data_IF_615177877129
#
_entry.id   IF_615177877129
#
_cell.length_a   1.000
_cell.length_b   1.000
_cell.length_c   1.000
_cell.angle_alpha   90.00
_cell.angle_beta   90.00
_cell.angle_gamma   90.00
#
_symmetry.space_group_name_H-M   'P 1'
#
loop_
_entity.id
_entity.type
_entity.pdbx_description
1 polymer ?
#
# COMPACT_ATOMS: atom_id res chain seq x y z
N UNK A 1 -11.00 6.92 0.31
CA UNK A 1 -11.28 6.87 -0.86
C UNK A 1 -10.04 6.45 -2.11
N UNK A 2 -11.09 5.64 -3.34
CA UNK A 2 -10.46 5.31 -3.84
C UNK A 2 -10.21 6.11 -5.53
N UNK A 3 -9.08 6.37 -6.08
CA UNK A 3 -8.95 7.23 -7.23
C UNK A 3 -8.95 6.61 -8.74
N UNK A 4 -8.65 5.37 -8.02
CA UNK A 4 -7.60 4.88 -9.79
C UNK A 4 -8.81 3.40 -9.71
N UNK A 5 -8.62 2.51 -11.29
CA UNK A 5 -9.20 1.38 -11.28
C UNK A 5 -8.58 0.37 -11.89
N UNK A 6 -9.18 -0.71 -11.99
CA UNK A 6 -8.87 -1.87 -12.33
C UNK A 6 -8.06 -1.94 -14.01
N UNK A 7 -7.16 -2.44 -13.93
CA UNK A 7 -6.29 -2.18 -15.15
C UNK A 7 -5.56 -1.13 -15.57
N UNK A 8 -5.38 0.46 -14.88
CA UNK A 8 -4.96 1.13 -14.61
C UNK A 8 -3.43 1.32 -14.45
N UNK A 9 -2.38 1.65 -15.79
CA UNK A 9 -1.14 2.01 -15.16
C UNK A 9 -0.95 2.95 -14.57
N UNK A 10 -0.19 2.81 -13.18
CA UNK A 10 0.19 3.81 -12.55
C UNK A 10 1.80 3.77 -12.56
N UNK A 11 2.38 5.25 -12.01
CA UNK A 11 4.11 5.37 -11.97
C UNK A 11 4.20 5.95 -10.67
N UNK A 12 5.15 5.38 -9.61
CA UNK A 12 5.79 5.80 -8.40
C UNK A 12 5.08 7.24 -8.69
N UNK A 13 4.59 7.66 -6.85
CA UNK A 13 3.97 9.14 -6.84
C UNK A 13 2.84 9.55 -6.82
N UNK A 14 2.23 8.51 -7.59
CA UNK A 14 1.01 8.88 -8.35
C UNK A 14 0.10 8.64 -6.86
N UNK A 15 -1.44 9.55 -6.70
CA UNK A 15 -2.17 9.57 -5.47
C UNK A 15 -3.17 8.22 -5.98
N UNK A 16 -3.34 7.29 -5.30
CA UNK A 16 -4.55 6.02 -5.64
C UNK A 16 -5.21 6.25 -4.98
N UNK A 17 -4.88 6.84 -3.46
CA UNK A 17 -6.33 6.57 -2.59
C UNK A 17 -5.72 7.62 -1.50
N UNK A 18 -6.73 7.88 -0.40
CA UNK A 18 -6.26 8.20 0.68
C UNK A 18 -7.13 7.16 1.86
N UNK A 19 -5.73 7.59 3.06
CA UNK A 19 -5.94 6.77 4.00
C UNK A 19 -7.67 6.42 5.19
N UNK A 20 -7.92 5.37 5.44
CA UNK A 20 -9.17 5.56 5.92
C UNK A 20 -9.19 4.58 6.59
N UNK A 21 -10.43 3.97 7.53
CA UNK A 21 -10.86 3.44 8.50
C UNK A 21 -11.92 2.27 8.36
N UNK A 22 -12.44 2.02 7.21
CA UNK A 22 -13.21 1.12 6.75
C UNK A 22 -12.57 -0.13 7.21
N UNK A 23 -13.54 -1.16 7.05
CA UNK A 23 -13.39 -2.67 7.66
C UNK A 23 -12.84 -3.07 8.95
N UNK A 24 -12.46 -4.33 9.63
CA UNK A 24 -12.04 -4.79 10.90
C UNK A 24 -10.82 -3.59 11.53
N UNK A 25 -10.99 -2.42 11.66
CA UNK A 25 -10.16 -1.32 12.20
C UNK A 25 -10.80 -0.79 13.14
N UNK A 26 -9.73 -0.57 14.19
CA UNK A 26 -10.05 0.77 15.62
C UNK A 26 -9.94 1.78 15.16
N UNK A 27 -9.11 2.73 14.19
CA UNK A 27 -8.70 3.86 14.07
C UNK A 27 -8.26 3.89 12.61
N UNK A 28 -7.58 5.00 11.74
CA UNK A 28 -7.32 5.22 10.85
C UNK A 28 -6.00 4.48 10.42
N UNK A 29 -5.89 4.11 9.98
CA UNK A 29 -4.45 3.08 9.50
C UNK A 29 -4.19 2.76 7.91
N UNK A 30 -2.85 3.11 7.78
CA UNK A 30 -2.70 2.30 6.29
C UNK A 30 -1.95 0.88 6.54
N UNK A 31 -2.53 -0.29 5.86
CA UNK A 31 -1.98 -1.48 5.51
C UNK A 31 -1.02 -1.32 4.54
N UNK A 32 0.42 -1.79 4.61
CA UNK A 32 1.08 -1.84 3.23
C UNK A 32 1.24 -2.97 3.74
N UNK A 33 1.87 -3.68 1.78
CA UNK A 33 2.18 -5.27 2.24
C UNK A 33 2.91 -5.09 0.46
N UNK A 34 3.97 -5.82 0.10
CA UNK A 34 4.88 -6.19 -0.76
C UNK A 34 4.75 -7.61 -1.53
N UNK A 35 4.63 -7.90 -2.40
CA UNK A 35 4.05 -9.74 -2.89
C UNK A 35 5.06 -9.62 -4.00
N UNK A 36 5.47 -10.14 -3.95
CA UNK A 36 6.78 -10.57 -5.36
C UNK A 36 6.31 -11.97 -5.73
N UNK A 37 5.45 -12.12 -6.73
CA UNK A 37 5.04 -13.59 -7.76
C UNK A 37 3.35 -13.30 -7.44
N UNK A 38 2.76 -14.30 -7.22
CA UNK A 38 1.52 -14.79 -6.63
C UNK A 38 1.41 -14.69 -5.60
N UNK A 39 2.40 -15.25 -4.69
CA UNK A 39 1.72 -15.80 -3.45
C UNK A 39 3.11 -15.38 -2.55
N UNK A 40 4.12 -15.11 -2.72
CA UNK A 40 5.25 -14.73 -1.75
C UNK A 40 4.99 -13.11 -1.35
N UNK A 41 4.85 -13.11 0.30
CA UNK A 41 4.75 -11.66 0.68
C UNK A 41 5.76 -12.10 1.14
N UNK A 42 6.54 -10.43 1.80
CA UNK A 42 8.20 -10.33 1.98
C UNK A 42 8.22 -9.10 2.90
N UNK A 43 8.62 -9.16 3.95
CA UNK A 43 8.92 -7.56 4.68
C UNK A 43 8.63 -6.42 3.68
N UNK A 44 8.29 -5.45 4.14
CA UNK A 44 8.00 -4.19 3.37
C UNK A 44 9.05 -3.45 3.14
N UNK A 45 9.44 -3.64 4.62
CA UNK A 45 11.07 -2.37 5.35
C UNK A 45 11.83 -2.52 4.52
N UNK A 46 12.08 -3.88 3.64
CA UNK A 46 13.58 -4.22 2.45
C UNK A 46 12.99 -3.10 1.37
N UNK A 47 11.76 -2.58 0.91
CA UNK A 47 11.20 -2.22 -0.50
C UNK A 47 11.24 -0.40 -0.04
N UNK A 48 11.18 -0.26 1.29
CA UNK A 48 10.79 1.26 1.94
C UNK A 48 12.14 1.52 2.08
N UNK A 49 12.48 2.71 1.24
CA UNK A 49 13.76 3.80 1.88
C UNK A 49 14.04 4.91 2.72
N UNK A 50 13.42 3.68 3.89
CA UNK A 50 12.89 4.57 4.86
C UNK A 50 15.06 4.81 6.06
N UNK A 51 15.10 5.63 6.34
CA UNK A 51 16.17 5.20 7.53
C UNK A 51 15.64 4.74 8.73
N UNK A 52 15.93 3.47 9.03
CA UNK A 52 16.44 2.80 10.36
C UNK A 52 16.95 3.78 11.17
N UNK A 53 16.05 4.08 11.93
CA UNK A 53 16.14 5.47 13.16
C UNK A 53 17.05 4.44 14.24
#
# INVERSE_FOLDING_TARGET
>A
KIFVKDGQQIRKGNLIATVGSTGNVTGPHLHYEVWIGESNRTDPIEYLKVPVY
#
